data_IF_828159727272
#
_entry.id   IF_828159727272
#
_cell.length_a   1.000
_cell.length_b   1.000
_cell.length_c   1.000
_cell.angle_alpha   90.00
_cell.angle_beta   90.00
_cell.angle_gamma   90.00
#
_symmetry.space_group_name_H-M   'P 1'
#
loop_
_entity.id
_entity.type
_entity.pdbx_description
1 polymer ?
#
# COMPACT_ATOMS: atom_id res chain seq x y z
N UNK A 1 3.95 -5.14 -26.36
CA UNK A 1 3.47 -5.02 -25.28
C UNK A 1 3.99 -4.93 -23.96
N UNK A 2 5.03 -3.86 -23.52
CA UNK A 2 6.00 -3.58 -22.60
C UNK A 2 5.02 -4.26 -21.00
N UNK A 3 5.13 -4.76 -20.31
CA UNK A 3 4.91 -4.83 -18.79
C UNK A 3 6.30 -3.98 -17.87
N UNK A 4 5.87 -3.11 -18.08
CA UNK A 4 7.01 -1.89 -17.31
C UNK A 4 6.68 -2.01 -16.18
N UNK A 5 7.57 -2.74 -15.41
CA UNK A 5 7.48 -3.27 -14.13
C UNK A 5 8.45 -1.96 -13.21
N UNK A 6 7.37 -1.26 -13.15
CA UNK A 6 8.20 0.59 -11.83
C UNK A 6 8.96 -0.51 -11.18
N UNK A 7 10.47 0.53 -10.98
CA UNK A 7 11.54 -0.09 -10.09
C UNK A 7 10.88 1.02 -8.93
N UNK A 8 11.17 -0.07 -7.59
CA UNK A 8 10.25 0.37 -6.86
C UNK A 8 11.16 1.71 -5.64
N UNK A 9 10.81 2.77 -5.38
CA UNK A 9 11.85 3.98 -5.13
C UNK A 9 12.30 3.20 -3.52
N UNK A 10 13.70 3.46 -3.22
CA UNK A 10 14.50 3.25 -2.07
C UNK A 10 13.71 3.87 -1.04
N UNK A 11 12.61 4.69 -0.89
CA UNK A 11 11.78 5.44 -0.09
C UNK A 11 10.76 4.72 0.42
N UNK A 12 10.28 3.30 -0.65
CA UNK A 12 8.87 2.95 -0.74
C UNK A 12 8.89 2.27 0.60
N UNK A 13 9.58 1.95 0.90
CA UNK A 13 9.68 1.18 1.92
C UNK A 13 8.77 -0.36 1.76
N UNK A 14 9.02 -1.05 2.28
CA UNK A 14 8.49 -3.05 2.30
C UNK A 14 6.87 -2.71 1.49
N UNK A 15 6.28 -3.07 0.58
CA UNK A 15 5.27 -3.77 0.31
C UNK A 15 4.12 -5.28 0.15
N UNK A 16 3.22 -4.92 -0.03
CA UNK A 16 2.42 -6.02 -0.58
C UNK A 16 1.15 -5.88 -1.07
N UNK A 17 1.13 -6.50 -2.25
CA UNK A 17 -0.51 -6.71 -3.09
C UNK A 17 -1.00 -6.85 -1.97
N UNK A 18 -2.45 -6.64 -2.09
CA UNK A 18 -3.62 -6.94 -1.54
C UNK A 18 -4.07 -8.66 -1.69
N UNK A 19 -3.96 -9.00 -2.88
CA UNK A 19 -4.40 -10.14 -3.68
C UNK A 19 -3.43 -11.27 -2.15
N UNK A 20 -2.42 -10.97 -1.74
CA UNK A 20 -1.86 -12.07 -1.19
C UNK A 20 -2.04 -11.70 0.24
N UNK A 21 -3.03 -11.22 1.23
CA UNK A 21 -3.43 -11.20 2.03
C UNK A 21 -4.99 -12.22 2.28
N UNK A 22 -5.24 -12.45 1.38
CA UNK A 22 -6.21 -13.86 1.44
C UNK A 22 -7.37 -13.10 1.72
N UNK A 23 -7.89 -11.81 2.44
CA UNK A 23 -9.05 -11.31 2.56
C UNK A 23 -8.36 -9.68 1.74
N UNK A 24 -9.63 -9.29 1.38
CA UNK A 24 -9.90 -7.50 1.19
C UNK A 24 -10.72 -7.18 1.34
N UNK A 25 -10.99 -5.87 1.39
CA UNK A 25 -11.85 -5.29 1.37
C UNK A 25 -11.54 -3.69 0.80
N UNK A 26 -12.07 -3.28 -0.22
CA UNK A 26 -11.96 -2.38 -0.84
C UNK A 26 -12.89 -1.24 -0.79
N UNK A 27 -12.75 -0.03 -0.60
CA UNK A 27 -14.02 1.50 -0.95
C UNK A 27 -14.34 1.11 -2.68
N UNK A 28 -15.80 1.13 -3.05
CA UNK A 28 -16.22 0.68 -4.07
C UNK A 28 -16.56 1.71 -4.76
N UNK A 29 -15.76 3.20 -4.12
CA UNK A 29 -15.78 4.06 -5.19
C UNK A 29 -14.72 4.30 -5.79
N UNK A 30 -13.58 4.50 -4.91
CA UNK A 30 -12.34 4.71 -5.08
C UNK A 30 -11.00 3.43 -5.52
N UNK A 31 -11.61 2.45 -5.45
CA UNK A 31 -10.51 1.20 -5.18
C UNK A 31 -9.68 1.39 -4.24
N UNK A 32 -9.78 2.16 -3.00
CA UNK A 32 -9.03 2.06 -1.96
C UNK A 32 -8.85 0.79 -1.01
N UNK A 33 -7.78 0.77 -0.51
CA UNK A 33 -7.84 -0.33 0.41
C UNK A 33 -7.99 -0.09 1.54
N UNK A 34 -9.32 -0.89 1.91
CA UNK A 34 -9.78 -0.15 3.49
C UNK A 34 -9.16 -1.41 4.57
N UNK A 35 -9.63 -2.77 4.41
CA UNK A 35 -9.33 -3.78 5.45
C UNK A 35 -9.16 -4.85 4.59
N UNK A 36 -7.49 -5.45 5.05
CA UNK A 36 -6.98 -6.88 4.57
C UNK A 36 -6.86 -7.47 6.18
N UNK A 37 -6.64 -9.09 5.20
CA UNK A 37 -6.26 -10.11 6.68
C UNK A 37 -4.39 -9.80 6.67
N UNK A 38 -4.56 -9.38 8.09
CA UNK A 38 -2.95 -9.93 7.83
C UNK A 38 -2.11 -10.59 7.40
N UNK A 39 -0.74 -10.27 6.55
CA UNK A 39 -0.14 -11.07 5.63
C UNK A 39 0.57 -12.18 6.76
N UNK A 40 0.91 -11.62 7.71
CA UNK A 40 1.49 -12.62 8.87
C UNK A 40 0.54 -14.02 8.95
N UNK A 41 0.95 -15.42 8.24
CA UNK A 41 0.49 -16.86 8.31
C UNK A 41 -0.09 -16.99 9.86
N UNK A 42 0.87 -16.07 10.81
CA UNK A 42 0.56 -16.51 12.44
C UNK A 42 -0.79 -15.32 12.73
N UNK A 43 -0.62 -14.37 12.18
CA UNK A 43 -1.95 -13.65 12.67
C UNK A 43 -3.18 -13.47 11.79
N UNK A 44 -4.41 -14.10 12.53
CA UNK A 44 -5.27 -14.24 11.25
C UNK A 44 -6.07 -12.97 11.68
N UNK A 45 -5.99 -12.01 12.06
CA UNK A 45 -7.16 -10.85 12.17
C UNK A 45 -6.99 -9.61 10.94
N UNK A 46 -8.24 -9.45 10.90
CA UNK A 46 -8.88 -8.68 9.75
C UNK A 46 -8.50 -7.15 10.29
N UNK A 47 -6.97 -6.35 9.59
CA UNK A 47 -6.74 -5.43 10.17
C UNK A 47 -7.21 -4.14 9.13
N UNK A 48 -7.25 -2.48 9.40
CA UNK A 48 -7.26 -1.83 8.63
C UNK A 48 -6.14 -1.09 8.25
N UNK A 49 -6.37 -0.69 7.20
CA UNK A 49 -5.33 -0.11 6.30
C UNK A 49 -5.78 1.38 5.84
N UNK A 50 -4.70 2.45 6.97
CA UNK A 50 -4.83 4.06 6.79
C UNK A 50 -3.80 4.20 5.92
N UNK A 51 -4.06 5.45 5.20
CA UNK A 51 -3.10 6.18 4.33
C UNK A 51 -2.17 5.27 3.31
N UNK A 52 -2.79 3.90 3.11
CA UNK A 52 -2.56 2.74 2.33
C UNK A 52 -1.11 2.13 2.73
N UNK A 53 -1.41 2.26 4.36
CA UNK A 53 -0.45 1.07 5.10
C UNK A 53 -1.37 0.32 5.79
N UNK A 54 -0.61 -0.72 6.23
CA UNK A 54 -1.50 -1.69 7.54
C UNK A 54 -1.00 -1.01 9.34
N UNK A 55 -2.59 -0.58 9.36
CA UNK A 55 -2.93 0.04 10.90
C UNK A 55 -2.17 -1.25 11.72
N UNK A 56 -1.88 -0.50 12.93
CA UNK A 56 -1.56 -0.82 14.34
C UNK A 56 -2.58 -1.85 15.16
N UNK A 57 -1.70 -3.22 15.09
CA UNK A 57 -2.42 -4.13 15.92
C UNK A 57 -2.02 -4.81 16.33
N UNK A 58 -2.82 -5.49 17.66
CA UNK A 58 -1.85 -6.60 18.21
C UNK A 58 -1.36 -7.98 17.30
N UNK A 59 -0.57 -8.99 17.55
CA UNK A 59 -0.56 -10.09 17.40
C UNK A 59 -1.34 -11.02 17.64
N UNK A 60 -2.69 -11.45 17.16
CA UNK A 60 -3.42 -12.62 17.64
C UNK A 60 -2.94 -14.09 17.47
N UNK A 61 -2.10 -14.63 17.84
CA UNK A 61 -0.93 -15.90 18.02
C UNK A 61 -1.63 -16.44 18.82
N UNK A 62 -2.01 -17.93 18.67
CA UNK A 62 -2.88 -18.82 19.57
C UNK A 62 -0.75 -19.58 20.46
N UNK A 63 -0.86 -19.57 21.44
CA UNK A 63 0.45 -19.87 22.07
C UNK A 63 1.67 -18.64 22.16
N UNK A 64 1.18 -17.49 21.84
CA UNK A 64 2.42 -16.59 21.82
C UNK A 64 1.63 -14.73 22.55
N UNK A 65 2.73 -14.68 23.17
CA UNK A 65 2.45 -13.10 24.14
C UNK A 65 1.66 -12.40 23.05
N UNK A 66 0.59 -11.33 23.32
CA UNK A 66 0.55 -10.32 22.93
C UNK A 66 1.71 -9.42 22.50
N UNK A 67 1.36 -8.81 21.40
CA UNK A 67 2.93 -7.86 20.77
C UNK A 67 2.31 -7.07 19.75
N UNK A 68 3.22 -6.34 19.24
CA UNK A 68 3.63 -5.18 17.94
C UNK A 68 3.50 -6.29 16.78
N UNK A 69 3.12 -6.38 15.82
CA UNK A 69 2.83 -7.22 14.39
C UNK A 69 3.75 -6.37 13.91
N UNK A 70 4.67 -7.27 12.69
CA UNK A 70 5.90 -6.78 12.48
C UNK A 70 5.18 -6.32 11.01
N UNK A 71 4.10 -6.27 10.94
CA UNK A 71 3.36 -6.19 9.19
C UNK A 71 3.37 -4.27 9.26
N UNK A 72 2.89 -4.55 10.71
CA UNK A 72 2.50 -2.54 11.07
C UNK A 72 3.08 -1.38 10.05
N UNK A 73 2.39 -0.71 9.44
CA UNK A 73 3.36 0.38 8.97
C UNK A 73 3.11 -0.17 7.18
N UNK A 74 4.05 -1.33 6.68
CA UNK A 74 4.14 -2.08 5.42
C UNK A 74 2.52 -1.45 4.54
N UNK A 75 2.98 -0.93 3.60
CA UNK A 75 2.55 -0.39 2.19
C UNK A 75 1.30 -1.71 1.93
N UNK A 76 -0.09 -1.32 1.27
CA UNK A 76 -1.06 -2.24 0.71
C UNK A 76 -1.21 -1.80 -0.73
N UNK A 77 -0.78 -2.19 -1.41
CA UNK A 77 -1.17 -1.97 -3.03
C UNK A 77 -2.92 -2.98 -3.78
N UNK A 78 -3.76 -2.30 -4.11
CA UNK A 78 -4.69 -2.54 -4.65
C UNK A 78 -4.05 -3.25 -6.40
N UNK A 79 -4.76 -4.23 -7.02
CA UNK A 79 -4.49 -4.26 -8.28
C UNK A 79 -5.19 -3.04 -9.40
N UNK A 80 -5.41 -2.26 -8.88
CA UNK A 80 -6.13 -0.94 -9.67
C UNK A 80 -5.72 0.58 -9.15
N UNK A 81 -4.51 0.21 -8.15
CA UNK A 81 -4.20 2.12 -7.22
C UNK A 81 -3.56 1.87 -8.21
N UNK A 82 -3.76 3.11 -9.14
CA UNK A 82 -2.57 3.80 -10.03
C UNK A 82 -2.25 4.66 -8.49
N UNK A 83 -0.58 4.25 -8.75
CA UNK A 83 -0.43 5.37 -7.49
C UNK A 83 -0.20 6.44 -7.60
N UNK A 84 -0.85 7.71 -6.59
CA UNK A 84 -0.40 8.81 -6.83
C UNK A 84 0.35 9.42 -7.68
N UNK A 85 0.22 9.97 -8.55
CA UNK A 85 1.53 10.32 -9.14
C UNK A 85 1.87 11.54 -8.81
N UNK A 86 3.47 11.18 -8.58
CA UNK A 86 3.95 12.38 -7.81
C UNK A 86 2.94 13.66 -8.82
N UNK A 87 2.53 14.54 -8.05
CA UNK A 87 1.70 15.75 -8.14
C UNK A 87 3.00 16.72 -9.25
N UNK A 88 2.52 17.02 -10.44
CA UNK A 88 3.16 17.76 -11.51
C UNK A 88 3.80 19.28 -10.56
N UNK A 89 4.79 19.03 -10.46
CA UNK A 89 5.58 20.29 -10.16
C UNK A 89 5.55 21.29 -11.33
N UNK A 90 4.38 21.63 -11.90
CA UNK A 90 4.20 22.79 -13.03
C UNK A 90 5.49 23.75 -12.55
N UNK A 91 6.51 23.92 -12.28
CA UNK A 91 7.03 25.39 -13.13
C UNK A 91 7.68 25.30 -14.58
N UNK A 92 6.33 25.98 -15.48
CA UNK A 92 6.37 26.88 -17.00
C UNK A 92 7.40 27.70 -16.74
N UNK A 93 8.42 27.63 -17.43
CA UNK A 93 8.97 28.70 -17.65
C UNK A 93 9.24 28.06 -19.33
N UNK A 94 7.86 28.94 -20.21
CA UNK A 94 7.75 28.85 -21.36
C UNK A 94 8.50 30.31 -21.96
N UNK A 95 9.39 30.66 -22.38
CA UNK A 95 9.35 31.67 -23.14
C UNK A 95 10.50 31.27 -24.69
N UNK A 96 9.98 30.81 -25.54
CA UNK A 96 10.40 30.34 -27.15
C UNK A 96 9.84 31.99 -27.66
N UNK A 97 10.92 32.76 -28.22
CA UNK A 97 10.79 33.25 -28.97
C UNK A 97 11.89 33.91 -29.97
N UNK A 98 11.77 33.51 -31.29
CA UNK A 98 13.16 34.04 -32.19
C UNK A 98 13.84 35.46 -32.09
N UNK A 99 14.83 35.19 -32.15
CA UNK A 99 15.77 36.07 -33.22
C UNK A 99 17.04 35.72 -33.16
#
# INVERSE_FOLDING_TARGET
MEHGQRQPDPNDGPWIRAEHCGYVKCDPKTGAVLEVLCPSILCQTVVAVVNGRIAAHERKLRNVAPGPCVWIGVRVFGSESVAPSVAASSEQQTENRDR
#
